data_IF_229829381036
#
_entry.id   IF_229829381036
#
_cell.length_a   1.000
_cell.length_b   1.000
_cell.length_c   1.000
_cell.angle_alpha   90.00
_cell.angle_beta   90.00
_cell.angle_gamma   90.00
#
_symmetry.space_group_name_H-M   'P 1'
#
loop_
_entity.id
_entity.type
_entity.pdbx_description
1 polymer ?
#
# COMPACT_ATOMS: atom_id res chain seq x y z
N UNK A 1 -14.69 -7.35 -47.24
CA UNK A 1 -14.59 -8.93 -47.45
C UNK A 1 -15.86 -9.40 -47.60
N UNK A 2 -16.19 -9.33 -48.96
CA UNK A 2 -17.18 -10.27 -49.28
C UNK A 2 -17.16 -11.85 -49.18
N UNK A 3 -17.21 -13.28 -49.27
CA UNK A 3 -18.90 -13.68 -49.52
C UNK A 3 -19.35 -14.95 -49.26
N UNK A 4 -19.96 -15.49 -49.25
CA UNK A 4 -20.69 -17.10 -49.74
C UNK A 4 -20.39 -17.65 -48.35
N UNK A 5 -21.88 -17.93 -47.98
CA UNK A 5 -22.80 -19.48 -48.41
C UNK A 5 -24.30 -19.59 -48.29
N UNK A 6 -24.62 -19.45 -50.32
CA UNK A 6 -25.82 -19.16 -50.27
C UNK A 6 -26.40 -20.92 -50.74
N UNK A 7 -27.67 -20.28 -50.32
CA UNK A 7 -28.73 -21.13 -50.69
C UNK A 7 -29.08 -21.87 -52.30
N UNK A 8 -29.04 -22.95 -52.45
CA UNK A 8 -29.11 -23.48 -53.79
C UNK A 8 -30.48 -24.59 -54.06
N UNK A 9 -31.41 -25.37 -54.12
CA UNK A 9 -32.47 -25.55 -54.76
C UNK A 9 -32.23 -26.87 -55.36
N UNK A 10 -33.49 -27.47 -55.28
CA UNK A 10 -33.65 -29.06 -55.41
C UNK A 10 -33.96 -29.59 -56.96
N UNK A 11 -34.07 -30.74 -56.68
CA UNK A 11 -34.56 -31.48 -57.82
C UNK A 11 -33.76 -32.09 -59.26
N UNK A 12 -34.05 -33.33 -59.61
CA UNK A 12 -34.69 -34.67 -59.36
C UNK A 12 -33.81 -35.56 -59.97
N UNK A 13 -33.63 -36.52 -59.72
CA UNK A 13 -34.22 -38.18 -60.75
C UNK A 13 -34.02 -39.43 -60.04
N UNK A 14 -34.53 -40.52 -60.87
CA UNK A 14 -35.23 -41.89 -60.67
C UNK A 14 -34.68 -42.67 -60.87
N UNK A 15 -35.69 -44.00 -59.79
CA UNK A 15 -34.95 -45.37 -60.53
C UNK A 15 -35.04 -46.50 -59.27
N UNK A 16 -36.49 -46.21 -58.60
CA UNK A 16 -36.70 -47.95 -57.78
C UNK A 16 -37.25 -48.53 -58.89
N UNK A 17 -36.53 -50.01 -59.11
CA UNK A 17 -37.11 -51.05 -59.47
C UNK A 17 -38.40 -51.66 -59.49
N UNK A 18 -39.55 -51.01 -60.74
CA UNK A 18 -40.64 -51.73 -60.46
C UNK A 18 -40.53 -53.22 -60.81
N UNK A 19 -41.09 -54.00 -59.61
CA UNK A 19 -41.27 -55.87 -59.60
C UNK A 19 -43.25 -55.47 -59.91
N UNK A 20 -43.52 -56.02 -60.83
CA UNK A 20 -45.04 -55.77 -61.45
C UNK A 20 -45.78 -56.58 -60.59
N UNK A 21 -46.80 -56.03 -59.78
CA UNK A 21 -48.11 -56.52 -59.35
C UNK A 21 -49.02 -55.66 -60.49
N UNK A 22 -49.80 -57.04 -60.98
CA UNK A 22 -50.73 -56.93 -62.17
C UNK A 22 -52.06 -56.64 -61.94
N UNK A 23 -52.24 -54.92 -62.36
CA UNK A 23 -53.47 -54.61 -61.92
C UNK A 23 -55.17 -55.32 -62.36
N UNK A 24 -55.09 -56.26 -62.89
CA UNK A 24 -56.07 -57.09 -63.39
C UNK A 24 -56.42 -58.14 -62.24
N UNK A 25 -55.57 -58.51 -61.42
CA UNK A 25 -56.21 -59.65 -60.79
C UNK A 25 -56.77 -58.75 -59.86
N UNK A 26 -56.65 -57.99 -59.47
CA UNK A 26 -57.67 -57.41 -58.07
C UNK A 26 -59.20 -56.88 -58.52
N UNK A 27 -59.65 -56.94 -59.67
CA UNK A 27 -60.29 -56.58 -60.48
C UNK A 27 -61.64 -57.56 -60.73
N UNK A 28 -60.93 -59.05 -60.49
CA UNK A 28 -61.50 -59.96 -60.73
C UNK A 28 -62.08 -61.16 -59.56
N UNK A 29 -62.28 -60.18 -58.00
CA UNK A 29 -62.80 -60.93 -57.01
C UNK A 29 -63.87 -59.54 -56.71
N UNK A 30 -64.34 -59.08 -57.26
CA UNK A 30 -65.44 -58.39 -57.31
C UNK A 30 -67.23 -59.21 -57.29
N UNK A 31 -66.76 -60.30 -55.93
CA UNK A 31 -67.96 -61.00 -56.22
C UNK A 31 -68.76 -60.02 -54.88
N UNK A 32 -69.60 -59.50 -54.99
CA UNK A 32 -70.55 -58.99 -53.86
C UNK A 32 -71.28 -60.05 -52.99
N UNK A 33 -70.66 -60.44 -51.59
CA UNK A 33 -71.54 -61.36 -50.90
C UNK A 33 -72.78 -60.46 -50.35
N UNK A 34 -73.84 -61.29 -50.46
CA UNK A 34 -75.24 -60.83 -49.84
C UNK A 34 -75.01 -60.44 -48.31
N UNK A 35 -75.96 -59.57 -48.11
CA UNK A 35 -76.14 -58.96 -46.68
C UNK A 35 -76.20 -59.51 -45.29
N UNK A 36 -75.09 -60.11 -44.93
CA UNK A 36 -75.12 -60.59 -43.80
C UNK A 36 -75.99 -59.84 -42.48
N UNK A 37 -76.82 -60.59 -42.02
CA UNK A 37 -77.94 -60.04 -41.16
C UNK A 37 -76.73 -59.78 -39.45
N UNK A 38 -76.76 -58.81 -38.83
CA UNK A 38 -75.57 -58.72 -37.79
C UNK A 38 -75.62 -59.41 -36.67
N UNK A 39 -75.05 -61.41 -36.94
CA UNK A 39 -74.86 -62.09 -36.47
C UNK A 39 -73.78 -61.34 -34.79
N UNK A 40 -74.68 -61.11 -34.40
CA UNK A 40 -73.50 -60.80 -32.80
C UNK A 40 -72.71 -61.58 -32.22
N UNK A 41 -71.24 -61.89 -32.74
CA UNK A 41 -70.71 -63.03 -31.96
C UNK A 41 -69.48 -62.16 -30.95
N UNK A 42 -69.80 -61.93 -29.69
CA UNK A 42 -68.97 -61.28 -28.83
C UNK A 42 -67.47 -61.66 -28.56
N UNK A 43 -66.39 -60.90 -28.82
CA UNK A 43 -65.34 -60.90 -28.61
C UNK A 43 -64.05 -59.93 -28.14
N UNK A 44 -64.83 -58.72 -28.45
CA UNK A 44 -64.57 -56.78 -28.07
C UNK A 44 -64.38 -56.39 -26.89
N UNK A 45 -65.30 -56.93 -25.88
CA UNK A 45 -64.63 -56.76 -24.71
C UNK A 45 -63.49 -56.69 -23.88
N UNK A 46 -62.85 -57.98 -24.37
CA UNK A 46 -61.87 -58.41 -23.82
C UNK A 46 -60.41 -57.85 -24.42
N UNK A 47 -60.28 -57.40 -25.88
CA UNK A 47 -59.37 -56.57 -26.48
C UNK A 47 -59.23 -55.00 -25.95
N UNK A 48 -60.68 -54.60 -25.90
CA UNK A 48 -61.20 -53.14 -25.45
C UNK A 48 -60.33 -52.74 -23.83
N UNK A 49 -61.15 -53.80 -22.98
CA UNK A 49 -60.11 -54.02 -21.94
C UNK A 49 -58.54 -53.80 -21.61
N UNK A 50 -57.98 -54.88 -22.13
CA UNK A 50 -56.46 -54.67 -22.15
C UNK A 50 -56.10 -53.75 -22.85
N UNK A 51 -56.55 -53.06 -23.93
CA UNK A 51 -56.07 -51.94 -24.35
C UNK A 51 -55.81 -50.63 -23.58
N UNK A 52 -57.42 -50.65 -23.19
CA UNK A 52 -57.81 -49.90 -21.93
C UNK A 52 -57.25 -49.68 -20.63
N UNK A 53 -56.64 -51.01 -20.41
CA UNK A 53 -55.73 -51.74 -19.08
C UNK A 53 -54.36 -51.23 -19.67
N UNK A 54 -54.24 -51.11 -20.87
CA UNK A 54 -52.38 -50.82 -21.27
C UNK A 54 -52.41 -49.67 -21.44
N UNK A 55 -53.31 -48.62 -21.86
CA UNK A 55 -53.32 -47.03 -21.70
C UNK A 55 -53.53 -46.43 -20.29
N UNK A 56 -54.26 -47.26 -19.27
CA UNK A 56 -54.06 -46.72 -18.21
C UNK A 56 -52.79 -47.13 -17.21
N UNK A 57 -51.95 -47.69 -17.47
CA UNK A 57 -50.97 -48.53 -16.82
C UNK A 57 -49.78 -46.98 -17.78
N UNK A 58 -49.82 -47.39 -18.89
CA UNK A 58 -48.90 -45.95 -19.46
C UNK A 58 -49.19 -44.58 -18.55
N UNK A 59 -50.59 -44.17 -18.81
CA UNK A 59 -50.87 -42.98 -18.13
C UNK A 59 -50.14 -42.79 -16.58
N UNK A 60 -49.97 -43.60 -15.71
CA UNK A 60 -49.83 -43.73 -13.97
C UNK A 60 -48.37 -43.36 -14.45
N UNK A 61 -47.21 -44.24 -15.37
CA UNK A 61 -46.04 -44.25 -15.71
C UNK A 61 -45.68 -42.98 -16.22
N UNK A 62 -46.57 -42.11 -16.73
CA UNK A 62 -45.70 -40.76 -17.23
C UNK A 62 -46.58 -39.68 -16.55
N UNK A 63 -46.74 -39.96 -15.30
CA UNK A 63 -47.26 -39.33 -13.95
C UNK A 63 -46.40 -39.39 -13.21
N UNK A 64 -45.71 -40.62 -13.17
CA UNK A 64 -44.46 -41.14 -12.11
C UNK A 64 -43.39 -40.00 -12.77
N UNK A 65 -43.06 -40.07 -14.04
CA UNK A 65 -41.50 -39.80 -14.78
C UNK A 65 -41.78 -37.97 -14.65
N UNK A 66 -43.37 -37.59 -14.92
CA UNK A 66 -43.40 -36.15 -14.51
C UNK A 66 -43.20 -35.44 -13.18
N UNK A 67 -43.41 -36.93 -12.52
CA UNK A 67 -43.15 -36.04 -10.58
C UNK A 67 -41.94 -36.07 -10.25
N UNK A 68 -41.06 -37.43 -10.56
CA UNK A 68 -39.30 -37.66 -11.03
C UNK A 68 -38.99 -36.18 -11.72
N UNK A 69 -39.38 -35.84 -12.80
CA UNK A 69 -38.82 -34.70 -13.45
C UNK A 69 -39.28 -33.22 -12.81
N UNK A 70 -40.37 -33.04 -12.21
CA UNK A 70 -40.56 -32.08 -11.18
C UNK A 70 -39.69 -31.79 -9.82
N UNK A 71 -39.44 -33.14 -9.48
CA UNK A 71 -39.04 -33.10 -8.00
C UNK A 71 -36.86 -33.19 -8.45
N UNK A 72 -36.62 -33.57 -9.25
CA UNK A 72 -35.16 -33.03 -10.30
C UNK A 72 -35.40 -31.54 -10.20
N UNK A 73 -36.12 -31.16 -11.01
CA UNK A 73 -35.90 -29.87 -11.09
C UNK A 73 -35.93 -28.57 -9.83
N UNK A 74 -36.87 -28.90 -9.15
CA UNK A 74 -36.77 -28.14 -7.88
C UNK A 74 -35.49 -28.87 -7.16
N UNK A 75 -34.68 -29.74 -7.19
CA UNK A 75 -33.50 -29.82 -6.06
C UNK A 75 -32.50 -29.17 -7.29
N UNK A 76 -32.46 -28.83 -8.65
CA UNK A 76 -31.30 -28.30 -9.47
C UNK A 76 -31.93 -26.93 -9.32
N UNK A 77 -32.98 -26.68 -8.78
CA UNK A 77 -33.54 -24.83 -9.07
C UNK A 77 -32.60 -24.34 -7.42
N UNK A 78 -32.87 -25.53 -6.00
CA UNK A 78 -32.38 -25.24 -4.64
C UNK A 78 -30.22 -25.40 -4.87
N UNK A 79 -30.21 -26.61 -6.00
CA UNK A 79 -27.76 -26.29 -6.15
C UNK A 79 -27.88 -25.26 -6.53
N UNK A 80 -28.78 -24.35 -7.57
CA UNK A 80 -28.59 -23.30 -8.46
C UNK A 80 -28.34 -22.13 -7.50
N UNK A 81 -29.33 -22.24 -6.42
CA UNK A 81 -29.25 -20.99 -5.66
C UNK A 81 -28.15 -21.27 -4.12
N UNK A 82 -27.74 -22.36 -3.89
CA UNK A 82 -26.84 -22.81 -3.07
C UNK A 82 -25.21 -22.09 -4.00
N UNK A 83 -25.40 -22.24 -5.00
CA UNK A 83 -24.06 -21.94 -5.81
C UNK A 83 -23.70 -20.80 -5.83
N UNK A 84 -24.86 -20.10 -6.09
CA UNK A 84 -24.98 -18.57 -6.14
C UNK A 84 -24.46 -17.77 -4.81
N UNK A 85 -25.31 -17.87 -3.94
CA UNK A 85 -24.69 -17.51 -2.42
C UNK A 85 -23.28 -18.29 -2.15
N UNK A 86 -22.94 -19.42 -2.40
CA UNK A 86 -21.48 -19.52 -2.35
C UNK A 86 -20.35 -18.36 -3.14
N UNK A 87 -20.45 -18.30 -4.28
CA UNK A 87 -20.49 -17.59 -5.46
C UNK A 87 -19.83 -16.19 -5.37
N UNK A 88 -21.47 -15.95 -3.70
CA UNK A 88 -21.28 -14.47 -3.92
C UNK A 88 -20.19 -14.40 -2.58
N UNK A 89 -20.14 -15.26 -1.48
CA UNK A 89 -19.21 -15.13 -0.30
C UNK A 89 -18.19 -15.39 -0.33
N UNK A 90 -17.75 -16.35 -1.71
CA UNK A 90 -16.47 -16.60 -2.12
C UNK A 90 -15.83 -14.89 -2.53
N UNK A 91 -17.03 -14.12 -3.25
CA UNK A 91 -16.86 -12.55 -3.67
C UNK A 91 -16.04 -11.78 -2.68
N UNK A 92 -16.57 -12.07 -1.04
CA UNK A 92 -16.41 -11.38 -0.24
C UNK A 92 -14.82 -11.73 0.63
N UNK A 93 -14.75 -12.94 0.15
CA UNK A 93 -13.40 -13.83 0.42
C UNK A 93 -12.25 -13.13 -0.06
N UNK A 94 -12.48 -13.38 -1.76
CA UNK A 94 -11.33 -13.08 -2.49
C UNK A 94 -11.23 -11.69 -1.96
N UNK A 95 -11.96 -10.61 -1.16
CA UNK A 95 -11.52 -9.15 -1.71
C UNK A 95 -10.67 -9.16 -0.07
N UNK A 96 -10.97 -9.93 0.78
CA UNK A 96 -10.29 -9.83 2.15
C UNK A 96 -8.57 -10.53 1.70
N UNK A 97 -8.92 -11.62 0.69
CA UNK A 97 -7.52 -11.96 0.48
C UNK A 97 -6.52 -10.87 -0.54
N UNK A 98 -7.19 -10.63 -1.44
CA UNK A 98 -7.07 -9.14 -1.89
C UNK A 98 -6.50 -8.08 -1.24
N UNK A 99 -7.23 -7.94 -0.53
CA UNK A 99 -6.55 -6.90 1.31
C UNK A 99 -5.27 -7.03 1.55
N UNK A 100 -5.46 -8.52 1.93
CA UNK A 100 -3.80 -9.00 2.56
C UNK A 100 -3.06 -9.06 1.86
N UNK A 101 -3.09 -9.48 0.53
CA UNK A 101 -2.10 -9.80 -0.64
C UNK A 101 -1.34 -7.89 -0.62
N UNK A 102 -2.48 -6.99 -1.24
CA UNK A 102 -1.99 -6.26 -1.72
C UNK A 102 -1.44 -4.97 -0.01
N UNK A 103 -1.52 -5.49 0.78
CA UNK A 103 -0.97 -5.16 2.11
C UNK A 103 0.25 -6.03 2.32
N UNK A 104 0.64 -6.83 1.83
CA UNK A 104 1.72 -7.89 2.34
C UNK A 104 2.64 -7.33 1.10
N UNK A 105 2.31 -7.17 0.12
CA UNK A 105 3.29 -6.73 -1.09
C UNK A 105 3.88 -5.12 -1.44
N UNK A 106 3.11 -4.40 -0.49
CA UNK A 106 2.67 -3.04 -0.17
C UNK A 106 3.94 -2.71 1.10
N UNK A 107 2.60 -2.23 1.76
CA UNK A 107 3.66 -1.50 3.20
C UNK A 107 4.56 -2.89 3.71
N UNK A 108 4.02 -4.02 3.78
CA UNK A 108 4.37 -5.09 4.18
C UNK A 108 5.98 -5.48 4.12
N UNK A 109 6.34 -5.50 2.23
CA UNK A 109 7.26 -5.66 1.62
C UNK A 109 8.47 -4.35 2.28
N UNK A 110 8.09 -2.79 2.08
CA UNK A 110 8.59 -2.35 2.35
C UNK A 110 9.05 -1.93 3.58
N UNK A 111 8.19 -2.39 4.79
CA UNK A 111 8.50 -3.02 6.04
C UNK A 111 9.75 -3.63 6.10
N UNK A 112 9.49 -4.91 5.82
CA UNK A 112 10.19 -6.21 5.50
C UNK A 112 11.81 -5.83 4.91
N UNK A 113 12.29 -4.58 4.39
CA UNK A 113 13.32 -4.16 3.85
C UNK A 113 14.22 -3.02 5.01
N UNK A 114 13.58 -2.92 6.11
CA UNK A 114 13.84 -2.38 7.02
C UNK A 114 14.28 -3.34 8.11
N UNK A 115 15.55 -2.90 7.86
CA UNK A 115 16.78 -3.77 9.41
C UNK A 115 16.75 -3.21 10.94
N UNK A 116 17.22 -4.56 11.37
CA UNK A 116 17.45 -4.32 12.90
C UNK A 116 18.02 -3.11 13.48
N UNK A 117 19.20 -2.60 12.59
CA UNK A 117 19.98 -1.73 13.01
C UNK A 117 18.84 0.03 13.31
N UNK A 118 18.04 -0.32 12.30
CA UNK A 118 17.44 1.10 11.74
C UNK A 118 16.14 1.48 12.39
N UNK A 119 15.77 0.70 13.46
CA UNK A 119 14.59 0.67 14.52
C UNK A 119 15.29 0.96 15.64
N UNK A 120 14.46 1.23 16.93
CA UNK A 120 14.47 1.45 18.05
C UNK A 120 14.36 0.14 18.95
N UNK A 121 13.26 -0.37 18.89
CA UNK A 121 12.71 -1.83 19.65
C UNK A 121 12.76 -2.90 17.99
N UNK A 122 14.37 -3.78 18.39
CA UNK A 122 14.24 -4.69 16.97
C UNK A 122 12.70 -6.17 16.92
N UNK A 123 12.65 -6.09 17.93
CA UNK A 123 11.01 -7.13 18.05
C UNK A 123 10.19 -6.96 17.27
N UNK A 124 9.76 -5.96 16.85
CA UNK A 124 9.10 -5.04 15.80
C UNK A 124 9.31 -6.10 14.43
N UNK A 125 10.75 -5.90 13.97
CA UNK A 125 11.06 -7.18 13.05
C UNK A 125 11.05 -8.42 12.82
N UNK A 126 11.19 -9.13 14.25
CA UNK A 126 10.63 -10.28 14.39
C UNK A 126 9.17 -10.83 14.23
N UNK A 127 8.35 -10.06 14.82
CA UNK A 127 6.94 -9.33 14.49
C UNK A 127 6.37 -9.63 13.16
N UNK A 128 7.28 -8.60 12.02
CA UNK A 128 6.75 -8.52 10.95
C UNK A 128 7.13 -9.93 10.21
N UNK A 129 8.71 -10.34 10.55
CA UNK A 129 9.00 -11.37 10.20
C UNK A 129 7.60 -12.68 10.28
N UNK A 130 7.29 -12.76 11.00
CA UNK A 130 6.28 -13.66 11.83
C UNK A 130 5.12 -13.94 10.73
N UNK A 131 4.68 -12.55 10.93
CA UNK A 131 3.38 -12.11 9.86
C UNK A 131 3.53 -12.19 8.18
N UNK A 132 4.73 -12.32 7.80
CA UNK A 132 4.79 -12.44 6.41
C UNK A 132 5.20 -13.34 6.33
N UNK A 133 5.61 -14.63 6.96
CA UNK A 133 5.72 -15.52 6.91
C UNK A 133 4.12 -16.88 7.18
N UNK A 134 3.13 -16.23 7.31
CA UNK A 134 2.45 -17.11 7.64
C UNK A 134 1.65 -17.62 6.34
N UNK A 135 1.25 -18.51 5.73
CA UNK A 135 0.89 -19.11 4.94
C UNK A 135 -0.59 -18.75 4.79
N UNK A 136 -0.99 -18.40 3.56
CA UNK A 136 -2.30 -18.29 3.34
C UNK A 136 -3.07 -19.77 3.21
N UNK A 137 -4.49 -19.75 3.56
CA UNK A 137 -4.85 -20.91 3.28
C UNK A 137 -5.39 -20.76 1.76
N UNK A 138 -5.84 -22.65 1.36
CA UNK A 138 -6.04 -22.54 0.01
C UNK A 138 -7.61 -22.13 -0.52
N UNK A 139 -7.10 -22.46 -1.88
CA UNK A 139 -8.35 -21.79 -2.29
C UNK A 139 -9.63 -22.38 -2.46
N UNK A 140 -10.43 -22.18 -2.31
CA UNK A 140 -11.67 -22.68 -1.77
C UNK A 140 -12.40 -22.85 -3.22
N UNK A 141 -12.96 -23.66 -3.55
CA UNK A 141 -14.27 -24.01 -5.11
C UNK A 141 -16.25 -23.97 -4.92
N UNK A 142 -16.67 -23.57 -5.38
CA UNK A 142 -18.13 -23.86 -4.75
C UNK A 142 -18.64 -24.58 -5.94
N UNK A 143 -18.60 -26.00 -5.95
CA UNK A 143 -19.19 -26.74 -6.53
C UNK A 143 -19.54 -27.69 -5.44
N UNK A 144 -20.99 -27.22 -5.34
CA UNK A 144 -22.22 -28.22 -4.01
C UNK A 144 -22.79 -28.69 -4.80
N UNK A 145 -23.61 -29.95 -4.65
CA UNK A 145 -24.37 -30.77 -4.97
C UNK A 145 -25.83 -30.84 -4.25
N UNK A 146 -25.32 -30.25 -3.25
CA UNK A 146 -26.44 -30.82 -1.83
C UNK A 146 -26.27 -29.26 -0.69
N UNK A 147 -27.34 -29.75 -0.23
CA UNK A 147 -27.24 -28.58 1.76
C UNK A 147 -26.37 -28.80 2.33
N UNK A 148 -25.66 -29.82 2.63
CA UNK A 148 -24.43 -30.47 3.57
C UNK A 148 -23.52 -29.81 3.33
N UNK A 149 -23.20 -30.04 1.46
CA UNK A 149 -21.98 -29.72 1.32
C UNK A 149 -22.06 -28.06 0.87
N UNK A 150 -23.12 -27.28 0.90
CA UNK A 150 -23.25 -25.77 0.81
C UNK A 150 -23.09 -25.38 2.26
N UNK A 151 -23.50 -26.14 3.28
CA UNK A 151 -22.86 -25.51 4.52
C UNK A 151 -21.86 -25.81 5.07
N UNK A 152 -21.15 -27.18 4.66
CA UNK A 152 -19.66 -27.35 4.74
C UNK A 152 -18.96 -26.52 4.40
N UNK A 153 -19.06 -25.72 2.59
CA UNK A 153 -18.27 -25.39 1.82
C UNK A 153 -18.68 -23.59 2.50
N UNK A 154 -19.56 -23.24 3.18
CA UNK A 154 -19.83 -21.83 3.55
C UNK A 154 -19.14 -21.20 5.26
N UNK A 155 -19.46 -22.79 5.99
CA UNK A 155 -18.24 -22.74 6.86
C UNK A 155 -16.68 -22.49 6.70
N UNK A 156 -16.01 -23.33 5.73
CA UNK A 156 -14.61 -23.42 5.45
C UNK A 156 -14.69 -22.24 5.03
N UNK A 157 -15.64 -21.22 4.22
CA UNK A 157 -15.67 -19.82 3.87
C UNK A 157 -15.51 -18.62 4.86
N UNK A 158 -15.93 -18.75 5.79
CA UNK A 158 -16.07 -18.23 7.34
C UNK A 158 -14.89 -18.46 8.02
N UNK A 159 -14.15 -19.38 8.02
CA UNK A 159 -13.02 -19.83 8.64
C UNK A 159 -11.85 -18.85 7.98
N UNK A 160 -12.01 -18.93 6.88
CA UNK A 160 -10.55 -18.73 5.93
C UNK A 160 -10.96 -16.75 5.95
N UNK A 161 -12.24 -16.88 5.88
CA UNK A 161 -12.61 -15.00 6.10
C UNK A 161 -12.15 -14.07 7.41
N UNK A 162 -12.52 -14.84 8.21
CA UNK A 162 -11.88 -14.74 9.67
C UNK A 162 -10.39 -15.08 9.74
N UNK A 163 -9.74 -15.40 9.37
CA UNK A 163 -8.26 -15.64 8.93
C UNK A 163 -7.80 -14.30 8.43
N UNK A 164 -8.42 -14.11 7.42
CA UNK A 164 -7.41 -13.35 6.32
C UNK A 164 -8.21 -11.73 6.94
N UNK A 165 -9.00 -11.56 7.79
CA UNK A 165 -9.30 -10.51 8.59
C UNK A 165 -8.29 -10.34 9.96
N UNK A 166 -7.79 -11.24 10.82
CA UNK A 166 -6.90 -11.41 12.17
C UNK A 166 -5.74 -11.30 11.74
N UNK A 167 -5.47 -11.96 10.11
CA UNK A 167 -3.74 -11.58 9.50
C UNK A 167 -3.75 -10.38 9.10
N UNK A 168 -4.67 -9.53 8.14
CA UNK A 168 -4.57 -8.26 7.71
C UNK A 168 -4.57 -7.61 8.88
N UNK A 169 -5.20 -7.92 9.84
CA UNK A 169 -5.14 -6.71 11.26
C UNK A 169 -3.27 -6.87 11.94
N UNK A 170 -3.25 -8.31 12.04
CA UNK A 170 -1.95 -8.15 12.56
C UNK A 170 -0.95 -7.72 11.77
N UNK A 171 -0.98 -8.22 10.21
CA UNK A 171 0.18 -7.51 9.71
C UNK A 171 -0.24 -5.98 9.37
N UNK A 172 -0.81 -5.42 9.59
CA UNK A 172 -1.12 -4.01 9.57
C UNK A 172 -0.12 -3.51 10.89
N UNK A 173 -0.78 -4.02 12.28
CA UNK A 173 -0.33 -4.03 13.25
C UNK A 173 1.58 -3.71 13.45
N UNK A 174 1.75 -4.66 12.91
CA UNK A 174 3.22 -5.49 12.75
C UNK A 174 4.26 -4.17 11.75
N UNK A 175 3.40 -3.64 10.65
CA UNK A 175 4.05 -2.87 9.76
C UNK A 175 4.20 -1.27 10.25
N UNK A 176 3.09 -1.48 11.24
CA UNK A 176 2.79 0.24 11.98
C UNK A 176 3.81 0.14 13.13
N UNK A 177 4.43 -0.73 13.97
CA UNK A 177 5.03 -1.02 14.93
C UNK A 177 6.47 -0.80 14.29
N UNK A 178 7.01 -1.64 13.33
CA UNK A 178 8.23 -1.19 12.81
C UNK A 178 8.61 0.25 12.42
N UNK A 179 7.15 0.75 11.51
CA UNK A 179 7.53 2.29 11.10
C UNK A 179 7.47 3.00 12.24
N UNK A 180 6.52 3.11 13.25
CA UNK A 180 7.20 3.76 14.55
C UNK A 180 8.19 3.50 15.28
N UNK A 181 8.66 2.44 15.53
CA UNK A 181 10.30 1.82 15.80
C UNK A 181 10.92 2.69 15.09
N UNK A 182 11.27 2.94 13.77
CA UNK A 182 12.13 3.11 12.93
C UNK A 182 11.94 4.97 13.29
N UNK A 183 11.03 5.50 13.60
CA UNK A 183 10.59 6.93 13.48
C UNK A 183 11.24 7.55 14.97
N UNK A 184 11.32 6.32 15.83
CA UNK A 184 11.72 6.52 17.48
C UNK A 184 13.00 6.40 17.05
N UNK A 185 13.88 5.78 16.41
CA UNK A 185 15.20 5.57 16.17
C UNK A 185 15.31 7.03 15.58
N UNK A 186 14.76 7.32 14.28
CA UNK A 186 15.74 8.57 13.30
C UNK A 186 15.67 9.72 14.35
N UNK A 187 14.17 9.94 15.34
CA UNK A 187 14.30 11.10 16.20
C UNK A 187 15.64 11.20 17.37
N UNK A 188 15.88 10.20 18.07
CA UNK A 188 16.75 9.55 18.79
C UNK A 188 18.28 9.80 17.97
N UNK A 189 18.92 9.42 17.30
CA UNK A 189 19.46 9.90 16.34
C UNK A 189 19.89 11.16 16.33
N UNK A 190 18.67 11.73 15.32
CA UNK A 190 18.83 13.38 15.56
C UNK A 190 18.56 13.97 16.75
N UNK A 191 18.51 13.64 17.49
CA UNK A 191 18.45 14.55 18.83
C UNK A 191 20.11 14.48 19.40
N UNK A 192 20.75 12.88 19.53
CA UNK A 192 21.86 12.79 19.46
C UNK A 192 23.01 13.60 18.46
N UNK A 193 23.12 13.65 17.72
CA UNK A 193 23.83 14.76 16.68
C UNK A 193 23.45 16.03 17.34
N UNK A 194 22.26 16.32 17.20
CA UNK A 194 21.75 18.04 17.60
C UNK A 194 22.35 18.16 18.71
N UNK A 195 22.37 17.44 19.68
CA UNK A 195 22.97 17.56 21.18
C UNK A 195 24.51 17.99 21.07
N UNK A 196 25.09 17.51 20.43
CA UNK A 196 26.72 17.76 19.76
C UNK A 196 26.79 18.68 19.23
N UNK A 197 25.71 19.31 18.02
CA UNK A 197 25.99 20.86 17.64
C UNK A 197 25.82 22.24 18.89
N UNK A 198 24.76 21.49 19.60
CA UNK A 198 24.46 22.45 20.99
C UNK A 198 25.92 22.84 21.66
N UNK A 199 26.52 21.64 21.96
CA UNK A 199 27.46 21.36 22.86
C UNK A 199 28.89 22.49 22.48
N UNK A 200 29.21 21.80 21.05
CA UNK A 200 29.97 23.06 20.27
C UNK A 200 29.74 24.38 20.27
N UNK A 201 28.46 24.88 19.49
CA UNK A 201 27.83 26.14 20.24
C UNK A 201 28.08 26.78 21.37
N UNK A 202 27.86 26.03 22.07
CA UNK A 202 28.19 26.63 23.94
C UNK A 202 29.28 26.66 24.09
N UNK A 203 30.10 25.49 23.58
CA UNK A 203 32.23 25.93 23.67
C UNK A 203 32.07 27.37 23.15
N UNK A 204 32.04 27.55 21.70
CA UNK A 204 31.90 28.68 20.85
C UNK A 204 31.52 29.73 21.93
N UNK A 205 29.98 30.26 22.22
CA UNK A 205 29.73 31.24 23.03
C UNK A 205 30.88 31.33 24.50
N UNK A 206 30.95 30.01 25.19
CA UNK A 206 32.20 29.92 26.32
C UNK A 206 33.84 30.76 25.78
N UNK A 207 33.99 30.73 24.66
CA UNK A 207 35.16 30.94 23.90
C UNK A 207 35.11 32.48 23.61
N UNK A 208 34.72 33.01 23.42
CA UNK A 208 34.03 34.07 22.94
C UNK A 208 33.61 35.44 23.19
N UNK A 209 33.63 34.74 24.89
CA UNK A 209 32.44 35.65 26.07
C UNK A 209 33.64 37.18 25.99
N UNK A 210 33.27 38.11 25.79
CA UNK A 210 34.25 39.30 26.11
C UNK A 210 35.24 39.39 25.04
N UNK A 211 35.73 38.65 24.16
CA UNK A 211 36.10 38.67 23.05
C UNK A 211 35.68 38.49 21.89
N UNK A 212 34.80 39.79 21.40
CA UNK A 212 33.83 40.11 20.31
C UNK A 212 34.14 41.56 20.10
N UNK A 213 34.10 42.04 18.97
CA UNK A 213 33.79 43.30 18.03
C UNK A 213 32.22 43.71 18.76
N UNK A 214 31.88 43.13 18.25
CA UNK A 214 30.22 43.26 18.44
C UNK A 214 29.47 42.56 19.01
N UNK A 215 28.96 42.51 20.72
CA UNK A 215 28.28 41.64 21.61
C UNK A 215 27.18 41.21 20.97
N UNK A 216 25.79 42.04 20.14
CA UNK A 216 25.24 41.82 19.55
C UNK A 216 25.09 40.25 18.78
N UNK A 217 26.25 40.25 18.55
CA UNK A 217 26.76 38.82 17.45
C UNK A 217 26.54 37.48 18.41
N UNK A 218 27.31 37.90 19.98
CA UNK A 218 27.14 37.04 20.87
C UNK A 218 25.74 36.89 21.60
N UNK A 219 25.10 37.72 21.87
CA UNK A 219 23.65 37.58 22.69
C UNK A 219 22.70 36.79 21.55
N UNK A 220 22.75 37.51 20.34
CA UNK A 220 22.41 36.36 19.36
C UNK A 220 22.68 34.95 19.11
N UNK A 221 23.70 34.88 19.14
CA UNK A 221 23.99 33.30 19.33
C UNK A 221 23.59 32.20 20.81
N UNK A 222 23.76 33.19 21.51
CA UNK A 222 23.19 32.37 22.71
C UNK A 222 21.69 32.69 23.28
N UNK A 223 20.93 33.52 22.24
CA UNK A 223 19.08 33.16 22.26
C UNK A 223 19.08 32.22 21.34
N UNK A 224 19.75 31.51 20.06
CA UNK A 224 19.49 31.18 19.28
C UNK A 224 19.68 29.52 19.85
N UNK A 225 20.97 29.48 20.77
CA UNK A 225 20.80 28.10 21.72
C UNK A 225 20.05 27.83 22.56
N UNK A 226 19.09 28.60 23.29
CA UNK A 226 18.35 28.72 23.94
C UNK A 226 17.02 27.97 23.14
N UNK A 227 16.66 28.63 22.00
CA UNK A 227 15.85 28.18 21.38
C UNK A 227 15.93 26.75 20.47
N UNK A 228 17.15 26.51 20.19
CA UNK A 228 17.57 25.17 19.62
C UNK A 228 17.76 24.09 21.10
N UNK A 229 18.13 24.58 22.41
CA UNK A 229 17.89 23.44 23.17
C UNK A 229 16.18 23.07 23.68
N UNK A 230 15.59 23.92 23.33
CA UNK A 230 13.67 23.87 23.43
C UNK A 230 13.61 22.89 22.49
N UNK A 231 14.01 23.35 21.17
CA UNK A 231 13.83 22.53 19.90
C UNK A 231 13.95 20.98 20.38
N UNK A 232 15.19 20.73 20.56
CA UNK A 232 15.76 19.17 21.49
C UNK A 232 14.83 18.80 22.11
N UNK A 233 14.77 19.74 23.03
CA UNK A 233 13.91 18.88 24.66
C UNK A 233 12.20 18.30 23.74
N UNK A 234 11.73 19.79 22.90
CA UNK A 234 10.44 18.87 22.64
C UNK A 234 10.45 18.15 21.19
N UNK A 235 11.72 17.16 20.51
CA UNK A 235 11.81 16.24 20.10
C UNK A 235 11.31 16.70 18.37
N UNK A 236 11.18 18.53 17.95
CA UNK A 236 10.59 19.09 17.25
C UNK A 236 11.83 19.09 16.27
N UNK A 237 11.80 17.86 15.51
CA UNK A 237 12.91 17.22 14.22
C UNK A 237 12.71 18.90 13.14
N UNK A 238 11.39 19.36 12.84
CA UNK A 238 11.55 20.18 11.77
C UNK A 238 12.76 21.95 11.81
N UNK A 239 12.04 22.02 13.43
CA UNK A 239 12.74 22.99 14.10
C UNK A 239 13.93 22.80 14.49
N UNK A 240 14.69 21.75 14.46
CA UNK A 240 16.05 21.47 14.68
C UNK A 240 17.05 21.54 13.69
N UNK A 241 16.29 21.46 12.42
CA UNK A 241 16.70 21.57 11.53
C UNK A 241 16.64 22.73 11.12
N UNK A 242 15.59 23.57 11.18
CA UNK A 242 16.17 25.44 10.91
C UNK A 242 16.96 25.62 11.57
N UNK A 243 17.15 25.06 13.19
CA UNK A 243 18.04 26.01 13.88
C UNK A 243 18.97 25.88 13.78
N UNK A 244 19.84 24.25 13.20
CA UNK A 244 20.93 24.20 13.04
C UNK A 244 21.81 24.37 12.12
N UNK A 245 21.04 25.29 11.08
CA UNK A 245 21.49 25.96 10.08
C UNK A 245 21.39 27.53 10.23
N UNK A 246 21.13 28.23 11.40
CA UNK A 246 20.87 30.03 11.83
C UNK A 246 21.93 29.42 12.78
N UNK A 247 22.10 28.10 13.65
CA UNK A 247 22.99 28.31 14.55
C UNK A 247 24.61 28.00 14.18
N UNK A 248 24.95 28.02 12.91
CA UNK A 248 25.77 27.78 11.59
C UNK A 248 26.38 29.42 11.48
N UNK A 249 25.23 29.84 10.83
CA UNK A 249 25.71 31.12 10.77
C UNK A 249 25.77 32.45 11.66
N UNK A 250 25.35 31.73 12.48
CA UNK A 250 25.30 33.10 14.26
C UNK A 250 26.74 32.95 14.80
N UNK A 251 27.85 31.42 14.28
CA UNK A 251 28.48 31.55 15.01
C UNK A 251 29.93 31.61 13.75
N UNK A 252 29.73 31.94 12.91
CA UNK A 252 30.25 32.26 11.74
C UNK A 252 30.37 33.98 12.10
N UNK A 253 29.45 34.27 12.28
CA UNK A 253 29.44 36.02 12.43
C UNK A 253 29.88 36.48 13.92
N UNK A 254 29.87 35.30 15.08
CA UNK A 254 30.53 35.65 16.36
C UNK A 254 32.09 35.70 16.14
N UNK A 255 32.45 34.64 15.38
CA UNK A 255 33.69 34.46 14.91
C UNK A 255 34.55 35.46 14.10
N UNK A 256 33.51 35.81 12.83
CA UNK A 256 34.41 37.21 12.32
C UNK A 256 34.53 38.18 13.56
N UNK A 257 33.22 38.32 14.58
CA UNK A 257 33.22 39.73 15.30
C UNK A 257 34.58 39.41 16.57
N UNK A 258 34.72 38.35 16.68
CA UNK A 258 36.24 37.91 17.45
C UNK A 258 36.91 38.43 16.40
N UNK A 259 37.47 37.83 15.56
CA UNK A 259 38.42 38.00 14.24
C UNK A 259 38.72 39.89 14.56
N UNK A 260 37.99 39.97 14.32
CA UNK A 260 37.70 41.95 13.66
C UNK A 260 38.39 42.28 15.33
N UNK A 261 37.88 42.32 16.76
CA UNK A 261 38.59 42.46 17.79
C UNK A 261 39.92 41.59 17.97
N UNK A 262 40.24 40.88 17.75
CA UNK A 262 41.73 40.75 17.57
C UNK A 262 42.46 41.61 16.92
N UNK A 263 42.25 41.67 15.41
CA UNK A 263 42.86 42.84 14.72
C UNK A 263 42.64 44.18 15.24
N UNK A 264 41.67 44.81 15.50
CA UNK A 264 41.51 45.80 16.27
C UNK A 264 42.25 46.32 17.35
N UNK A 265 42.71 45.09 18.69
CA UNK A 265 43.36 45.19 19.69
C UNK A 265 45.17 45.33 19.17
N UNK A 266 45.13 44.39 18.09
CA UNK A 266 46.54 44.44 17.60
C UNK A 266 47.12 45.78 17.32
N UNK A 267 46.14 46.60 15.93
CA UNK A 267 46.18 48.25 15.60
C UNK A 267 46.30 48.76 16.76
N UNK A 268 45.90 48.67 18.08
CA UNK A 268 46.02 50.00 19.00
C UNK A 268 47.37 49.29 19.92
N UNK A 269 47.48 48.20 20.26
CA UNK A 269 48.74 47.90 20.57
C UNK A 269 50.03 48.19 19.56
N UNK A 270 49.97 48.03 18.49
CA UNK A 270 51.05 49.08 17.40
C UNK A 270 51.11 50.83 17.63
N UNK A 271 49.76 51.18 18.07
CA UNK A 271 49.87 52.70 17.21
C UNK A 271 50.54 53.10 19.08
N UNK A 272 50.48 52.22 20.27
CA UNK A 272 50.67 52.72 21.46
C UNK A 272 51.97 53.30 21.42
N UNK A 273 53.05 52.57 20.89
CA UNK A 273 54.63 52.59 20.62
C UNK A 273 54.67 53.79 19.74
N UNK A 274 54.30 53.97 18.89
CA UNK A 274 54.36 55.15 18.20
C UNK A 274 54.08 56.11 18.30
N UNK A 275 53.14 56.75 19.09
CA UNK A 275 52.47 57.81 19.67
C UNK A 275 53.68 58.26 20.92
N UNK A 276 53.96 57.05 21.68
CA UNK A 276 55.05 57.33 22.57
C UNK A 276 56.25 57.75 22.20
N UNK A 277 56.76 57.06 21.12
CA UNK A 277 57.83 57.42 20.11
C UNK A 277 58.11 58.86 19.67
N UNK A 278 56.99 59.48 19.06
CA UNK A 278 56.67 60.66 18.62
C UNK A 278 56.83 61.55 19.75
N UNK A 279 55.92 61.12 20.78
CA UNK A 279 55.93 62.18 22.00
C UNK A 279 57.53 62.37 22.20
N UNK A 280 58.34 61.80 22.27
CA UNK A 280 59.88 61.58 23.32
C UNK A 280 60.66 62.43 22.18
N UNK A 281 60.93 62.01 20.32
CA UNK A 281 61.28 62.75 19.59
C UNK A 281 60.73 63.92 19.68
N UNK A 282 59.47 64.60 20.07
CA UNK A 282 59.10 66.29 19.86
C UNK A 282 59.74 66.67 21.46
N UNK A 283 59.76 65.87 22.07
CA UNK A 283 60.37 66.53 23.91
C UNK A 283 61.71 66.89 23.41
N UNK A 284 62.54 65.76 22.45
CA UNK A 284 63.78 66.00 22.41
C UNK A 284 64.09 67.13 21.53
N UNK A 285 63.24 67.22 20.45
CA UNK A 285 63.39 68.55 19.53
C UNK A 285 62.94 70.47 20.09
N UNK A 286 61.93 70.48 21.24
CA UNK A 286 61.88 70.95 22.08
C UNK A 286 62.98 71.48 22.50
N UNK A 287 64.17 71.05 23.67
CA UNK A 287 64.70 70.42 24.16
C UNK A 287 65.97 70.77 23.23
N UNK A 288 66.25 70.30 22.45
CA UNK A 288 67.64 71.19 21.60
C UNK A 288 67.24 72.67 20.79
N UNK A 289 66.01 73.02 20.36
CA UNK A 289 66.00 74.33 20.29
C UNK A 289 65.85 75.19 21.38
N UNK A 290 65.17 74.95 22.65
CA UNK A 290 65.19 76.07 23.74
C UNK A 290 67.40 75.97 24.33
N UNK A 291 68.01 74.74 23.83
CA UNK A 291 69.37 74.92 24.27
C UNK A 291 70.03 75.77 23.25
N UNK A 292 69.43 75.87 21.90
CA UNK A 292 69.36 76.85 20.65
C UNK A 292 69.61 78.10 21.31
N UNK A 293 68.45 78.32 21.91
CA UNK A 293 67.76 80.07 21.97
C UNK A 293 68.86 80.64 22.71
N UNK A 294 68.94 79.74 23.95
CA UNK A 294 70.33 79.86 24.69
C UNK A 294 71.50 80.28 24.92
N UNK A 295 72.31 79.95 23.67
CA UNK A 295 73.40 79.79 23.20
C UNK A 295 73.27 81.09 22.49
N UNK A 296 72.28 81.88 21.73
CA UNK A 296 72.22 82.65 20.41
C UNK A 296 72.18 84.09 21.86
N UNK A 297 71.03 83.55 22.99
CA UNK A 297 71.44 84.55 23.95
C UNK A 297 72.14 85.24 24.82
N UNK A 298 73.55 84.53 24.65
CA UNK A 298 74.47 84.60 25.25
C UNK A 298 75.71 85.33 24.40
N UNK A 299 75.58 85.26 23.07
CA UNK A 299 76.81 85.54 22.29
C UNK A 299 76.26 87.18 21.80
N UNK A 300 74.90 87.49 22.08
CA UNK A 300 74.32 88.77 22.11
C UNK A 300 74.64 89.97 23.07
N UNK A 301 75.50 89.33 24.57
CA UNK A 301 75.40 90.14 25.78
C UNK A 301 77.20 90.13 25.94
N UNK A 302 77.90 90.06 24.93
CA UNK A 302 79.32 90.57 24.92
C UNK A 302 79.25 91.11 23.53
#
# INVERSE_FOLDING_TARGET
MLDDRTILYASPEPGTQTELINPNEIAAMAKKPAPRKPDHEDDHPMYVRMVLGSLAVLAVFALIVVGIMVANQRREQQVALYRTQCEQAMSGLENKRTAYTQLREGDGAQAGTISDIQVDDTATISALDEQLSATMPERITCDVASAAQYNDRMQLIDEHSEWFDTHTASLQSAVDGVTASKQSKDLADRRETFSATLREVQTTLDLTRGNVADNATWDDLSKLLASAQQAHDAGDMERMEALERELSAAVERVNASRDQKIADDERKAAEQPRRAAEEKAKQEQQRAEQDKQKQQGQQKKD
#
